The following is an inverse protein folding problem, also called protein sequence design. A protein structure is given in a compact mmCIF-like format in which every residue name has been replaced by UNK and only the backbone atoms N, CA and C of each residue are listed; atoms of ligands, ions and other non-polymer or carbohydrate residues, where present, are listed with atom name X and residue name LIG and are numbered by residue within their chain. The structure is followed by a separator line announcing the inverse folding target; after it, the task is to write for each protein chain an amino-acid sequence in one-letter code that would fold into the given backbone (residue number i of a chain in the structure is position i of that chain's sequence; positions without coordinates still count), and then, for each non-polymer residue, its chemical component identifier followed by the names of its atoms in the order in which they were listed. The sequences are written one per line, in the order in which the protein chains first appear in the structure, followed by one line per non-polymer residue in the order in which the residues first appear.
data_IF_841757962192
#
_entry.id   IF_841757962192
#
_cell.length_a   1.000
_cell.length_b   1.000
_cell.length_c   1.000
_cell.angle_alpha   90.00
_cell.angle_beta   90.00
_cell.angle_gamma   90.00
#
_symmetry.space_group_name_H-M   'P 1'
#
loop_
_entity.id
_entity.type
_entity.pdbx_description
1 polymer ?
#
# COMPACT_ATOMS: atom_id res chain seq x y z
N UNK A 1 -14.06 2.45 -5.21
CA UNK A 1 -14.72 2.73 -3.90
C UNK A 1 -15.03 1.84 -3.25
N UNK A 2 -15.82 0.58 -4.01
CA UNK A 2 -16.35 -0.43 -3.39
C UNK A 2 -15.35 -1.38 -2.79
N UNK A 3 -14.08 -1.60 -3.52
CA UNK A 3 -13.06 -2.23 -2.36
C UNK A 3 -12.65 -1.85 -1.29
N UNK A 4 -12.47 -0.57 -0.64
CA UNK A 4 -12.11 0.33 0.03
C UNK A 4 -13.35 -0.19 1.46
N UNK A 5 -14.32 -0.60 1.12
CA UNK A 5 -15.26 -1.23 1.79
C UNK A 5 -15.48 -2.97 2.42
N UNK A 6 -14.34 -3.54 1.66
CA UNK A 6 -14.57 -4.81 1.65
C UNK A 6 -14.13 -5.37 3.33
N UNK A 7 -14.79 -6.54 3.66
CA UNK A 7 -13.79 -7.19 5.16
C UNK A 7 -12.08 -7.17 4.60
N UNK A 8 -11.15 -6.74 5.63
CA UNK A 8 -10.13 -6.94 6.05
C UNK A 8 -9.11 -8.06 5.24
N UNK A 9 -9.61 -9.31 5.15
CA UNK A 9 -9.04 -10.34 4.32
C UNK A 9 -9.15 -10.04 2.39
N UNK A 10 -10.65 -9.45 2.35
CA UNK A 10 -10.91 -9.40 1.25
C UNK A 10 -10.15 -7.99 0.69
N UNK A 11 -9.83 -7.04 1.40
CA UNK A 11 -9.52 -5.85 0.93
C UNK A 11 -8.01 -6.04 0.60
N UNK A 12 -7.21 -6.47 1.49
CA UNK A 12 -5.56 -7.27 1.33
C UNK A 12 -5.49 -8.34 0.26
N UNK A 13 -6.64 -9.14 -0.02
CA UNK A 13 -6.67 -10.14 -1.23
C UNK A 13 -6.59 -8.80 -2.44
N UNK A 14 -7.46 -7.92 -2.79
CA UNK A 14 -7.48 -7.26 -3.39
C UNK A 14 -6.65 -6.36 -3.97
N UNK A 15 -5.65 -6.18 -2.92
CA UNK A 15 -4.55 -5.34 -2.84
C UNK A 15 -3.04 -6.33 -3.35
N UNK A 16 -3.24 -7.85 -3.27
CA UNK A 16 -2.37 -8.47 -3.65
C UNK A 16 -2.46 -8.52 -4.69
N UNK A 17 -3.86 -8.99 -5.53
CA UNK A 17 -4.06 -9.29 -7.02
C UNK A 17 -3.49 -7.65 -8.19
N UNK A 18 -3.75 -6.40 -7.68
CA UNK A 18 -3.44 -5.33 -7.93
C UNK A 18 -1.81 -5.13 -7.86
N UNK A 19 -1.58 -5.08 -7.18
CA UNK A 19 0.12 -4.99 -6.81
C UNK A 19 1.55 -5.82 -6.56
N UNK A 20 0.62 -6.77 -6.52
CA UNK A 20 1.81 -8.48 -6.49
C UNK A 20 1.90 -7.92 -4.85
N UNK A 21 1.53 -7.71 -3.77
CA UNK A 21 1.35 -7.14 -2.53
C UNK A 21 1.52 -8.20 -2.09
N UNK A 22 3.05 -8.38 -0.89
CA UNK A 22 3.16 -9.70 0.30
C UNK A 22 2.21 -8.83 1.67
N UNK A 23 2.03 -9.84 2.08
CA UNK A 23 1.16 -9.73 3.29
C UNK A 23 2.42 -9.15 4.74
N UNK A 24 3.38 -9.19 4.71
CA UNK A 24 4.49 -8.49 5.29
C UNK A 24 4.31 -6.91 4.72
N UNK A 25 4.70 -6.73 3.79
CA UNK A 25 5.04 -5.33 3.40
C UNK A 25 3.14 -4.84 3.82
N UNK A 26 1.86 -5.01 3.42
CA UNK A 26 0.92 -4.63 3.39
C UNK A 26 0.93 -3.92 4.94
N UNK A 27 0.67 -5.40 6.07
CA UNK A 27 0.62 -4.85 7.09
C UNK A 27 2.11 -3.51 7.98
N UNK A 28 2.94 -3.88 7.51
CA UNK A 28 4.06 -2.61 7.95
C UNK A 28 3.02 -1.44 7.45
N UNK A 29 2.81 -1.15 5.65
CA UNK A 29 2.17 0.23 5.73
C UNK A 29 1.04 0.20 6.28
N UNK A 30 -0.39 -0.09 6.58
CA UNK A 30 -1.13 -0.25 7.43
C UNK A 30 -0.57 0.37 9.10
N UNK A 31 0.24 -0.57 9.61
CA UNK A 31 0.75 -0.14 10.82
C UNK A 31 1.47 1.33 10.87
N UNK A 32 1.98 1.56 9.90
CA UNK A 32 2.78 2.79 9.96
C UNK A 32 1.62 4.15 9.63
N UNK A 33 0.76 4.11 8.60
CA UNK A 33 0.02 5.04 8.55
C UNK A 33 -0.75 5.25 9.80
N UNK A 34 -1.12 3.85 10.60
CA UNK A 34 -2.09 3.87 11.65
C UNK A 34 -0.85 4.57 13.09
N UNK A 35 0.07 4.43 13.18
CA UNK A 35 1.11 5.09 14.16
C UNK A 35 1.16 6.65 13.39
N UNK A 36 1.13 7.27 12.07
CA UNK A 36 1.73 8.76 11.91
C UNK A 36 0.13 9.11 12.14
N UNK A 37 -0.77 8.43 12.81
CA UNK A 37 -1.85 9.37 12.79
C UNK A 37 -3.71 9.28 12.41
N UNK A 38 -3.24 8.28 10.92
CA UNK A 38 -4.70 7.65 10.18
C UNK A 38 -4.99 6.64 11.12
N UNK A 39 -5.95 7.16 12.06
CA UNK A 39 -6.77 6.05 12.91
C UNK A 39 -8.16 5.85 12.35
N UNK A 40 -8.55 6.27 11.23
CA UNK A 40 -10.39 5.91 10.52
C UNK A 40 -9.62 5.08 9.58
N UNK A 41 -10.25 3.72 9.13
CA UNK A 41 -9.61 2.44 8.70
C UNK A 41 -10.12 3.17 7.36
N UNK A 42 -11.21 4.06 6.43
CA UNK A 42 -11.15 4.41 5.25
C UNK A 42 -10.45 5.44 4.54
N UNK A 43 -9.88 6.33 5.84
CA UNK A 43 -8.57 6.84 5.05
C UNK A 43 -7.69 6.60 5.50
N UNK A 44 -7.10 5.53 6.10
CA UNK A 44 -5.83 4.66 5.97
C UNK A 44 -5.98 3.80 4.77
N UNK A 45 -6.68 2.94 4.23
CA UNK A 45 -6.85 2.23 2.95
C UNK A 45 -6.72 3.30 1.99
N UNK A 46 -7.07 4.54 1.99
CA UNK A 46 -6.84 5.06 0.87
C UNK A 46 -5.24 5.71 0.52
N UNK A 47 -4.95 5.97 1.48
CA UNK A 47 -3.21 6.28 1.66
C UNK A 47 -2.71 5.27 1.64
N UNK A 48 -3.04 4.13 1.83
CA UNK A 48 -2.24 2.96 1.29
C UNK A 48 -2.56 2.49 -0.06
N UNK A 49 -3.25 2.74 -0.92
CA UNK A 49 -3.63 2.73 -2.09
C UNK A 49 -2.79 3.76 -2.86
N UNK A 50 -2.76 4.82 -2.36
CA UNK A 50 -2.18 6.22 -2.82
C UNK A 50 -0.47 6.05 -2.70
N UNK A 51 -0.33 5.27 -1.69
CA UNK A 51 1.31 4.94 -1.22
C UNK A 51 1.43 4.16 -2.30
N UNK A 52 0.87 2.78 -2.42
CA UNK A 52 1.16 1.98 -3.43
C UNK A 52 1.24 1.87 -4.67
N UNK A 53 0.51 3.04 -5.16
CA UNK A 53 0.40 3.39 -6.67
C UNK A 53 2.02 4.40 -6.61
N UNK A 54 1.71 5.33 -5.79
CA UNK A 54 3.05 5.88 -5.57
C UNK A 54 4.55 5.18 -5.95
N UNK A 55 3.96 3.97 -5.36
CA UNK A 55 5.23 3.15 -5.19
C UNK A 55 5.80 2.03 -6.08
N UNK A 56 4.58 2.27 -6.79
CA UNK A 56 5.04 1.15 -8.36
C UNK A 56 5.73 2.45 -9.50
N UNK A 57 6.56 1.43 -10.27
CA UNK A 57 7.56 1.87 -11.15
C UNK A 57 5.72 2.24 -12.21
N UNK A 58 6.38 3.59 -13.07
CA UNK A 58 5.64 3.92 -14.25
C UNK A 58 5.34 2.96 -15.34
N UNK A 59 5.94 2.05 -15.32
CA UNK A 59 6.19 1.18 -16.76
C UNK A 59 5.11 -0.35 -15.93
N UNK A 60 4.40 -0.19 -15.11
CA UNK A 60 3.32 -1.24 -14.94
C UNK A 60 2.51 -1.57 -16.36
N UNK A 61 3.52 -1.94 -17.19
CA UNK A 61 2.35 -3.01 -18.89
C UNK A 61 1.49 -3.75 -18.04
N UNK A 62 0.51 -3.59 -18.72
CA UNK A 62 -0.51 -3.83 -18.90
C UNK A 62 -0.47 -5.39 -18.80
N UNK A 63 -1.06 -6.24 -17.83
CA UNK A 63 -1.34 -7.41 -17.68
C UNK A 63 -0.44 -8.31 -16.60
N UNK A 64 0.82 -7.43 -15.80
CA UNK A 64 1.48 -8.46 -14.84
C UNK A 64 1.92 -7.43 -14.13
N UNK A 65 1.77 -6.87 -12.82
CA UNK A 65 2.14 -6.23 -11.41
C UNK A 65 3.44 -6.91 -10.75
N UNK A 66 4.49 -6.50 -11.24
CA UNK A 66 5.59 -6.82 -10.73
C UNK A 66 5.67 -6.22 -9.31
N UNK A 67 6.17 -7.37 -8.39
CA UNK A 67 6.60 -7.23 -6.97
C UNK A 67 6.90 -5.66 -6.30
N UNK A 68 6.63 -4.78 -5.64
CA UNK A 68 7.17 -3.84 -5.34
C UNK A 68 8.10 -4.45 -4.10
N UNK A 69 9.37 -3.86 -4.62
CA UNK A 69 10.92 -3.91 -4.36
C UNK A 69 10.89 -2.70 -2.96
N UNK A 70 11.42 -2.88 -1.95
CA UNK A 70 11.85 -1.89 -0.74
C UNK A 70 13.23 -1.99 -0.44
N UNK A 71 13.99 -2.58 -0.96
CA UNK A 71 15.27 -3.37 0.11
C UNK A 71 14.83 -2.59 1.67
N UNK A 72 16.52 -3.31 2.16
CA UNK A 72 16.45 -2.85 3.37
C UNK A 72 16.63 -1.69 4.61
N UNK A 73 14.87 -1.59 4.94
CA UNK A 73 14.48 0.05 5.47
C UNK A 73 13.87 1.03 4.91
N UNK A 74 13.66 0.58 3.24
CA UNK A 74 13.89 1.51 2.14
C UNK A 74 12.16 1.71 2.27
N UNK A 75 11.24 0.96 3.10
CA UNK A 75 9.78 1.25 2.98
C UNK A 75 9.27 2.08 3.65
N UNK A 76 10.08 2.11 5.30
CA UNK A 76 9.93 3.19 6.09
C UNK A 76 10.12 4.31 5.47
N UNK A 77 11.17 4.65 4.99
CA UNK A 77 11.60 5.75 3.88
C UNK A 77 10.88 6.67 3.22
N UNK A 78 10.26 5.03 1.99
CA UNK A 78 9.64 5.96 1.06
C UNK A 78 7.99 6.46 1.58
N UNK A 79 7.89 5.77 2.82
CA UNK A 79 6.28 6.00 3.40
C UNK A 79 6.77 7.49 4.29
N UNK A 80 7.82 7.93 4.25
CA UNK A 80 8.07 9.29 4.97
C UNK A 80 8.01 10.01 3.59
N UNK A 81 8.61 9.63 2.54
CA UNK A 81 9.10 10.68 1.25
C UNK A 81 7.52 10.93 0.86
N UNK A 82 6.91 9.64 0.58
CA UNK A 82 5.37 9.93 0.21
C UNK A 82 4.45 11.49 0.97
N UNK A 83 4.82 11.21 2.79
CA UNK A 83 3.71 12.03 3.05
C UNK A 83 4.26 13.38 3.48
N UNK A 84 5.90 13.59 2.65
CA UNK A 84 6.21 14.77 2.88
C UNK A 84 6.19 15.67 1.38
N UNK A 85 5.65 14.86 0.04
CA UNK A 85 5.44 15.03 -0.54
C UNK A 85 4.27 16.56 -0.85
#
# INVERSE_FOLDING_TARGET
MEHLNLPDRMFFHWCQQQYALNRGVYNTIDNWFHAYGIIDILYRRINLLAFLEYASDSEQTIGRAKPIKFGKGGLTKKLQDFMEM
#
